data_IF_650186788182
#
_entry.id   IF_650186788182
#
_cell.length_a   1.000
_cell.length_b   1.000
_cell.length_c   1.000
_cell.angle_alpha   90.00
_cell.angle_beta   90.00
_cell.angle_gamma   90.00
#
_symmetry.space_group_name_H-M   'P 1'
#
loop_
_entity.id
_entity.type
_entity.pdbx_description
1 polymer ?
#
# COMPACT_ATOMS: atom_id res chain seq x y z
N UNK A 1 -22.71 6.26 -4.79
CA UNK A 1 -21.63 5.37 -4.52
C UNK A 1 -20.60 5.72 -3.90
N UNK A 2 -20.36 5.09 -2.50
CA UNK A 2 -19.51 5.33 -1.70
C UNK A 2 -18.03 4.38 -2.54
N UNK A 3 -16.85 4.80 -1.61
CA UNK A 3 -15.49 4.69 -1.63
C UNK A 3 -15.12 4.11 -0.45
N UNK A 4 -14.16 2.75 -0.54
CA UNK A 4 -13.85 2.08 0.78
C UNK A 4 -12.01 1.92 0.25
N UNK A 5 -11.17 2.81 0.59
CA UNK A 5 -9.87 2.78 0.38
C UNK A 5 -9.61 2.26 1.68
N UNK A 6 -8.52 1.06 1.40
CA UNK A 6 -7.94 0.22 2.90
C UNK A 6 -6.27 0.28 2.43
N UNK A 7 -5.80 -0.25 3.36
CA UNK A 7 -4.40 -0.25 3.45
C UNK A 7 -4.05 -1.66 4.92
N UNK A 8 -3.31 -2.40 4.42
CA UNK A 8 -2.98 -3.09 5.45
C UNK A 8 -0.97 -3.26 5.92
N UNK A 9 -1.40 -3.25 7.27
CA UNK A 9 0.04 -3.58 7.61
C UNK A 9 0.18 -5.52 8.14
N UNK A 10 1.14 -6.06 7.54
CA UNK A 10 1.61 -7.26 7.69
C UNK A 10 2.90 -7.27 8.77
N UNK A 11 2.88 -8.48 9.63
CA UNK A 11 3.89 -9.00 10.22
C UNK A 11 4.19 -9.78 9.47
N UNK A 12 5.81 -10.86 9.56
CA UNK A 12 6.53 -11.53 9.16
C UNK A 12 6.34 -13.44 9.94
N UNK A 13 6.14 -14.55 9.14
CA UNK A 13 5.74 -15.39 9.57
C UNK A 13 6.94 -16.18 9.13
N UNK A 14 7.67 -16.99 10.43
CA UNK A 14 8.88 -17.68 10.99
C UNK A 14 8.21 -18.98 9.91
N UNK A 15 9.79 -19.43 9.04
CA UNK A 15 9.70 -20.85 7.91
C UNK A 15 9.16 -21.55 9.22
N UNK A 16 9.41 -22.31 10.38
CA UNK A 16 8.99 -22.82 10.86
C UNK A 16 7.53 -23.14 11.31
N UNK A 17 6.50 -21.81 11.13
CA UNK A 17 5.28 -21.75 11.16
C UNK A 17 4.40 -22.11 10.06
N UNK A 18 5.24 -22.07 8.75
CA UNK A 18 4.85 -22.17 7.55
C UNK A 18 4.27 -23.60 7.53
N UNK A 19 3.63 -24.38 7.71
CA UNK A 19 3.15 -25.71 7.44
C UNK A 19 2.09 -25.88 6.15
N UNK A 20 1.56 -26.78 6.25
CA UNK A 20 0.37 -27.08 5.15
C UNK A 20 -0.54 -26.44 4.64
N UNK A 21 -1.20 -26.00 5.84
CA UNK A 21 -2.14 -24.81 6.17
C UNK A 21 -2.19 -23.57 5.77
N UNK A 22 -0.87 -23.16 6.15
CA UNK A 22 -0.46 -21.44 6.25
C UNK A 22 1.10 -21.20 5.60
N UNK A 23 0.79 -21.08 3.87
CA UNK A 23 2.14 -21.23 3.41
C UNK A 23 2.44 -19.74 3.36
N UNK A 24 1.95 -19.10 3.57
CA UNK A 24 2.82 -17.39 3.21
C UNK A 24 3.48 -17.03 3.80
N UNK A 25 4.39 -15.87 4.04
CA UNK A 25 5.10 -15.13 4.62
C UNK A 25 5.40 -14.22 5.74
N UNK A 26 4.08 -13.42 5.44
CA UNK A 26 3.43 -12.31 6.27
C UNK A 26 1.87 -12.72 6.53
N UNK A 27 1.42 -11.84 7.89
CA UNK A 27 0.33 -11.87 8.30
C UNK A 27 -0.35 -10.81 8.84
N UNK A 28 -1.38 -10.43 8.33
CA UNK A 28 -2.28 -8.93 8.62
C UNK A 28 -2.03 -8.41 10.51
N UNK A 29 -1.38 -7.41 10.50
CA UNK A 29 -1.30 -6.61 12.11
C UNK A 29 -2.26 -5.99 12.08
N UNK A 30 -2.83 -4.85 11.29
CA UNK A 30 -3.65 -3.81 11.06
C UNK A 30 -4.43 -3.86 10.14
N UNK A 31 -5.50 -3.20 10.17
CA UNK A 31 -6.44 -3.11 8.37
C UNK A 31 -6.33 -1.77 8.90
N UNK A 32 -5.97 -0.45 8.15
CA UNK A 32 -6.66 0.81 7.79
C UNK A 32 -7.61 1.09 6.83
N UNK A 33 -8.99 1.77 7.36
CA UNK A 33 -9.59 1.89 6.22
C UNK A 33 -10.20 3.62 6.41
N UNK A 34 -10.45 4.02 4.90
CA UNK A 34 -11.54 5.49 5.14
C UNK A 34 -12.45 5.05 4.23
N UNK A 35 -13.52 5.81 4.36
CA UNK A 35 -14.47 5.50 3.58
C UNK A 35 -14.96 7.00 3.16
N UNK A 36 -15.32 6.76 1.87
CA UNK A 36 -15.79 8.32 1.02
C UNK A 36 -17.01 7.94 0.29
N UNK A 37 -17.65 9.58 0.46
CA UNK A 37 -18.81 9.96 -0.50
C UNK A 37 -18.25 9.50 -1.82
N UNK A 38 -19.77 10.02 -2.63
CA UNK A 38 -19.35 9.73 -4.15
C UNK A 38 -18.69 11.30 -4.31
N UNK A 39 -18.93 12.43 -3.68
CA UNK A 39 -17.83 13.42 -4.05
C UNK A 39 -15.89 13.79 -3.33
N UNK A 40 -15.96 12.01 -3.24
CA UNK A 40 -14.57 11.62 -2.29
C UNK A 40 -14.35 12.47 -1.20
N UNK A 41 -15.21 12.83 -0.05
CA UNK A 41 -15.50 13.20 0.79
C UNK A 41 -15.15 12.61 1.95
N UNK A 42 -13.92 12.24 3.23
CA UNK A 42 -13.98 11.68 4.21
C UNK A 42 -15.27 11.48 4.86
N UNK A 43 -16.06 10.55 4.98
CA UNK A 43 -17.21 10.24 6.14
C UNK A 43 -16.98 9.11 6.91
N UNK A 44 -15.77 9.04 7.00
CA UNK A 44 -15.48 7.48 8.19
C UNK A 44 -13.90 7.09 7.91
N UNK A 45 -13.51 6.82 9.28
CA UNK A 45 -12.12 5.98 9.24
C UNK A 45 -12.34 5.26 9.72
N UNK A 46 -11.64 4.12 10.16
CA UNK A 46 -11.56 2.55 10.88
C UNK A 46 -9.49 2.40 10.91
N UNK A 47 -9.44 2.18 12.43
CA UNK A 47 -8.10 1.75 12.59
C UNK A 47 -8.54 0.67 13.36
N UNK A 48 -7.98 -0.39 12.96
CA UNK A 48 -8.16 -2.15 13.39
C UNK A 48 -7.51 -3.11 13.53
N UNK A 49 -6.53 -3.11 15.14
CA UNK A 49 -5.57 -4.07 15.02
C UNK A 49 -5.97 -5.35 14.90
N UNK A 50 -5.18 -6.21 14.27
CA UNK A 50 -5.15 -7.70 13.80
C UNK A 50 -3.90 -8.08 14.92
N UNK A 51 -4.49 -9.42 15.65
CA UNK A 51 -3.85 -10.38 16.38
C UNK A 51 -3.54 -11.28 15.13
N UNK A 52 -1.99 -11.42 15.19
CA UNK A 52 -1.47 -12.98 14.75
C UNK A 52 -1.39 -13.69 14.86
N UNK A 53 -1.77 -15.36 14.16
CA UNK A 53 -1.36 -16.08 14.94
C UNK A 53 -0.53 -17.05 14.59
N UNK A 54 0.71 -16.50 13.89
CA UNK A 54 1.49 -17.50 13.38
C UNK A 54 2.62 -16.30 13.18
N UNK A 55 2.30 -15.23 12.91
CA UNK A 55 3.38 -14.10 12.61
C UNK A 55 3.79 -13.52 13.70
N UNK A 56 5.18 -12.84 13.70
CA UNK A 56 5.93 -12.15 14.94
C UNK A 56 5.87 -10.58 14.32
N UNK A 57 5.89 -9.71 15.65
CA UNK A 57 6.65 -8.87 15.02
C UNK A 57 7.41 -8.26 15.66
N UNK A 58 8.73 -8.59 14.82
CA UNK A 58 9.91 -8.39 14.86
C UNK A 58 10.33 -6.62 15.19
N UNK A 59 11.65 -6.43 15.78
CA UNK A 59 11.88 -4.83 15.81
C UNK A 59 11.97 -4.25 14.58
N UNK A 60 12.34 -4.85 13.10
CA UNK A 60 12.22 -4.13 11.91
C UNK A 60 10.99 -3.86 11.72
N UNK A 61 9.54 -4.69 11.77
CA UNK A 61 7.98 -4.78 11.53
C UNK A 61 7.45 -3.14 12.80
N UNK A 62 8.26 -3.95 14.04
CA UNK A 62 7.78 -2.30 14.95
C UNK A 62 8.29 -0.89 14.66
N UNK A 63 9.64 -1.03 13.84
CA UNK A 63 10.15 0.07 13.57
C UNK A 63 9.37 1.24 12.59
N UNK A 64 9.30 0.23 11.38
CA UNK A 64 8.35 0.34 10.21
C UNK A 64 7.06 0.72 9.99
N UNK A 65 6.07 0.12 10.78
CA UNK A 65 4.99 0.40 10.83
C UNK A 65 4.66 1.48 12.58
N UNK A 66 5.09 1.18 13.52
CA UNK A 66 4.59 1.88 14.76
C UNK A 66 4.14 0.51 15.85
N UNK A 67 3.75 -0.80 14.80
CA UNK A 67 3.39 -1.58 15.53
C UNK A 67 4.38 -2.43 16.58
N UNK A 68 3.46 -2.59 17.65
CA UNK A 68 4.70 -3.66 18.96
C UNK A 68 3.42 -4.45 19.11
N UNK A 69 3.78 -5.64 19.77
CA UNK A 69 3.16 -6.70 20.20
C UNK A 69 1.70 -6.25 21.00
N UNK A 70 1.67 -5.17 21.97
CA UNK A 70 1.40 -4.37 23.20
C UNK A 70 -0.28 -4.59 22.32
N UNK A 71 -0.10 -3.94 20.72
CA UNK A 71 -1.07 -3.13 20.60
C UNK A 71 -2.25 -4.91 19.82
N UNK A 72 -1.25 -5.49 19.47
CA UNK A 72 -2.48 -6.70 18.84
C UNK A 72 -2.47 -7.67 20.02
N UNK A 73 -1.96 -7.55 21.24
CA UNK A 73 -2.09 -8.96 22.05
C UNK A 73 -3.60 -9.02 22.42
N UNK A 74 -4.25 -8.15 22.24
CA UNK A 74 -6.06 -8.21 22.42
C UNK A 74 -6.52 -7.87 21.37
N UNK A 75 -5.95 -7.63 20.37
CA UNK A 75 -7.01 -7.75 19.28
C UNK A 75 -7.61 -8.60 19.02
N UNK A 76 -8.61 -8.88 17.91
CA UNK A 76 -9.20 -9.82 17.37
C UNK A 76 -8.46 -10.35 16.11
N UNK A 77 -9.23 -11.69 15.93
CA UNK A 77 -7.99 -12.43 15.19
C UNK A 77 -9.02 -11.85 13.82
N UNK A 78 -8.51 -12.39 12.50
CA UNK A 78 -8.73 -11.42 11.11
C UNK A 78 -9.91 -11.72 11.14
N UNK A 79 -11.02 -12.96 10.96
CA UNK A 79 -12.03 -12.98 11.00
C UNK A 79 -13.09 -12.00 11.49
N UNK A 80 -13.23 -12.12 13.07
CA UNK A 80 -13.83 -11.01 13.65
C UNK A 80 -13.26 -9.60 13.54
N UNK A 81 -12.17 -9.47 12.95
CA UNK A 81 -11.75 -7.62 12.95
C UNK A 81 -12.34 -7.49 11.25
N UNK A 82 -12.46 -8.47 10.33
CA UNK A 82 -13.02 -8.27 9.24
C UNK A 82 -14.81 -8.07 9.34
N UNK A 83 -15.61 -8.79 10.13
CA UNK A 83 -16.48 -8.74 10.44
C UNK A 83 -16.75 -7.52 11.06
N UNK A 84 -16.12 -6.98 12.26
CA UNK A 84 -16.05 -5.45 12.45
C UNK A 84 -15.84 -4.48 11.61
N UNK A 85 -14.94 -4.85 10.61
CA UNK A 85 -15.06 -3.44 9.41
C UNK A 85 -15.97 -3.75 8.53
N UNK A 86 -16.79 -4.86 8.26
CA UNK A 86 -18.30 -4.91 7.15
C UNK A 86 -19.34 -4.11 8.08
N UNK A 87 -19.59 -4.50 9.37
CA UNK A 87 -20.55 -3.85 10.26
C UNK A 87 -20.54 -2.63 10.19
N UNK A 88 -18.87 -2.34 10.14
CA UNK A 88 -19.14 -0.56 10.37
C UNK A 88 -19.16 0.08 8.75
N UNK A 89 -18.86 -0.62 7.74
CA UNK A 89 -19.24 -0.27 6.55
C UNK A 89 -20.67 -0.32 6.56
N UNK A 90 -21.80 -1.10 6.83
CA UNK A 90 -22.80 -1.82 6.92
C UNK A 90 -23.21 -1.37 5.32
N UNK A 91 -24.61 -1.66 5.14
CA UNK A 91 -25.39 -1.82 3.76
C UNK A 91 -24.87 -1.37 2.73
N UNK A 92 -23.84 -0.27 2.56
CA UNK A 92 -23.30 0.49 1.72
C UNK A 92 -22.87 -0.14 -0.12
N UNK A 93 -23.35 0.34 -0.65
CA UNK A 93 -22.77 0.21 -1.99
C UNK A 93 -21.79 1.12 -2.11
N UNK A 94 -20.22 0.29 -2.48
CA UNK A 94 -19.02 0.53 -2.65
C UNK A 94 -18.09 0.02 -3.75
N UNK A 95 -17.21 0.78 -4.34
CA UNK A 95 -15.58 -0.04 -4.61
C UNK A 95 -14.70 0.41 -3.26
N UNK A 96 -13.28 -0.62 -3.68
CA UNK A 96 -12.82 -0.93 -3.03
C UNK A 96 -11.21 -0.36 -3.80
N UNK A 97 -10.43 1.02 -2.86
CA UNK A 97 -9.28 1.09 -3.29
C UNK A 97 -8.23 0.54 -2.60
N UNK A 98 -7.03 0.11 -2.93
CA UNK A 98 -5.99 -0.22 -2.55
C UNK A 98 -4.88 0.67 -3.30
N UNK A 99 -4.00 0.71 -2.87
CA UNK A 99 -2.71 1.47 -3.70
C UNK A 99 -1.94 0.56 -4.30
N UNK A 100 -1.99 -1.05 -3.86
CA UNK A 100 -1.74 -2.04 -4.95
C UNK A 100 -2.81 -3.35 -4.62
N UNK A 101 -1.97 -3.96 -5.54
CA UNK A 101 -3.17 -5.32 -5.69
C UNK A 101 -2.70 -6.11 -4.43
N UNK A 102 -1.31 -5.85 -3.81
CA UNK A 102 -1.11 -6.91 -2.52
C UNK A 102 -1.72 -7.13 -1.41
N UNK A 103 -2.97 -5.95 -0.93
CA UNK A 103 -3.86 -5.88 -0.07
C UNK A 103 -4.76 -7.19 -0.51
N UNK A 104 -5.12 -7.24 -1.43
CA UNK A 104 -6.22 -7.64 -2.03
C UNK A 104 -5.80 -9.48 -2.30
N UNK A 105 -4.29 -9.21 -2.70
CA UNK A 105 -3.59 -10.77 -2.82
C UNK A 105 -3.61 -11.24 -1.37
N UNK A 106 -2.98 -10.80 -0.39
CA UNK A 106 -2.74 -10.78 1.19
C UNK A 106 -3.99 -11.44 1.69
N UNK A 107 -5.37 -11.07 1.81
CA UNK A 107 -6.64 -10.88 2.36
C UNK A 107 -6.77 -12.66 1.71
N UNK A 108 -6.82 -12.87 0.90
CA UNK A 108 -7.32 -13.75 0.13
C UNK A 108 -6.63 -15.11 0.20
N UNK A 109 -5.32 -14.61 0.29
CA UNK A 109 -4.15 -15.92 0.64
C UNK A 109 -4.56 -15.95 2.46
N UNK A 110 -5.12 -15.06 2.95
CA UNK A 110 -5.20 -15.42 4.55
C UNK A 110 -6.35 -16.12 4.75
N UNK A 111 -7.72 -15.95 3.99
CA UNK A 111 -9.08 -16.09 3.72
C UNK A 111 -9.16 -17.74 3.61
N UNK A 112 -8.21 -17.74 2.62
CA UNK A 112 -8.02 -18.88 1.94
C UNK A 112 -7.66 -20.05 3.14
N UNK A 113 -5.91 -20.06 3.48
CA UNK A 113 -5.73 -20.21 4.70
C UNK A 113 -5.86 -20.69 5.88
N UNK A 114 -7.08 -19.93 6.30
CA UNK A 114 -7.19 -19.64 7.13
C UNK A 114 -8.85 -20.58 7.24
N UNK A 115 -9.36 -20.72 6.08
CA UNK A 115 -10.41 -21.68 6.12
C UNK A 115 -11.94 -21.01 6.47
N UNK A 116 -12.49 -19.32 5.76
CA UNK A 116 -13.12 -18.69 6.65
C UNK A 116 -13.78 -18.73 5.47
N UNK A 117 -15.25 -18.95 6.23
CA UNK A 117 -16.66 -19.45 4.95
C UNK A 117 -17.54 -18.23 5.14
N UNK A 118 -17.31 -17.02 5.96
CA UNK A 118 -18.62 -16.36 6.12
C UNK A 118 -18.39 -15.47 4.79
N UNK A 119 -20.27 -15.44 4.30
CA UNK A 119 -20.44 -15.31 3.03
C UNK A 119 -20.30 -13.31 2.66
N UNK A 120 -19.95 -13.05 3.69
CA UNK A 120 -19.98 -11.12 3.69
C UNK A 120 -18.55 -11.28 3.22
N UNK A 121 -17.46 -12.02 4.46
CA UNK A 121 -16.26 -11.44 3.84
C UNK A 121 -15.49 -12.16 2.42
N UNK A 122 -16.66 -13.37 1.80
CA UNK A 122 -16.61 -14.09 0.61
C UNK A 122 -17.20 -12.87 -0.79
N UNK A 123 -18.25 -11.98 -0.37
CA UNK A 123 -18.78 -10.98 -1.08
C UNK A 123 -17.47 -9.83 -0.96
N UNK A 124 -17.16 -9.20 0.18
CA UNK A 124 -15.78 -8.33 -0.36
C UNK A 124 -14.73 -8.51 -0.94
N UNK A 125 -14.63 -9.40 -0.85
CA UNK A 125 -13.30 -9.85 -2.08
C UNK A 125 -13.47 -10.46 -3.26
N UNK A 126 -14.68 -9.77 -3.57
CA UNK A 126 -15.48 -10.18 -4.97
C UNK A 126 -14.24 -8.85 -5.79
N UNK A 127 -13.52 -9.39 -6.87
CA UNK A 127 -12.29 -8.80 -7.54
C UNK A 127 -13.35 -7.89 -8.53
N UNK A 128 -14.61 -7.58 -8.65
CA UNK A 128 -14.95 -6.48 -9.19
C UNK A 128 -15.00 -4.99 -8.80
N UNK A 129 -14.91 -5.24 -7.06
CA UNK A 129 -15.58 -4.72 -6.24
C UNK A 129 -13.71 -3.60 -6.18
N UNK A 130 -12.85 -4.34 -6.36
CA UNK A 130 -11.37 -4.18 -6.14
C UNK A 130 -10.69 -3.32 -6.98
N UNK A 131 -9.86 -2.36 -6.70
CA UNK A 131 -9.58 -1.23 -8.04
C UNK A 131 -7.82 -1.37 -7.29
N UNK A 132 -6.94 -1.65 -8.00
CA UNK A 132 -5.49 -1.23 -7.95
C UNK A 132 -5.15 -0.02 -8.34
N UNK A 133 -4.89 1.34 -7.44
CA UNK A 133 -5.20 2.55 -7.69
C UNK A 133 -3.87 2.73 -8.24
N UNK A 134 -2.38 1.82 -7.79
CA UNK A 134 -1.05 2.70 -8.07
C UNK A 134 -1.23 2.42 -9.97
N UNK A 135 -2.11 1.27 -10.14
CA UNK A 135 -1.96 0.61 -11.71
C UNK A 135 -2.82 1.68 -12.28
N UNK A 136 -3.95 2.28 -11.66
CA UNK A 136 -4.83 3.50 -12.51
C UNK A 136 -3.78 4.84 -12.76
N UNK A 137 -2.90 4.82 -10.99
CA UNK A 137 -1.91 5.41 -11.16
C UNK A 137 -1.01 6.08 -12.79
N UNK A 138 -0.15 4.86 -12.61
CA UNK A 138 0.79 4.40 -13.56
C UNK A 138 0.17 4.70 -15.02
N UNK A 139 -1.16 4.04 -15.40
CA UNK A 139 -1.63 4.82 -16.17
C UNK A 139 -1.95 5.84 -16.92
N UNK A 140 -2.71 6.64 -15.88
CA UNK A 140 -2.68 7.93 -16.35
C UNK A 140 -1.53 8.70 -16.26
N UNK A 141 -0.59 8.47 -16.13
CA UNK A 141 1.17 9.15 -15.82
C UNK A 141 2.00 8.73 -17.01
N UNK A 142 1.69 7.37 -17.55
CA UNK A 142 2.94 6.31 -18.33
C UNK A 142 3.50 6.02 -17.88
N UNK A 143 3.73 5.56 -16.32
CA UNK A 143 4.94 4.96 -15.60
C UNK A 143 4.91 3.58 -16.56
N UNK A 144 5.79 2.71 -16.89
CA UNK A 144 6.27 1.51 -17.05
C UNK A 144 6.60 0.77 -15.69
N UNK A 145 6.66 2.03 -14.37
CA UNK A 145 7.20 0.90 -13.08
C UNK A 145 5.85 0.97 -12.74
N UNK A 146 6.07 0.28 -11.12
CA UNK A 146 5.19 0.73 -9.76
C UNK A 146 6.02 1.75 -9.43
N UNK A 147 5.09 2.76 -8.53
CA UNK A 147 5.32 4.24 -8.26
C UNK A 147 4.88 3.52 -6.73
N UNK A 148 5.71 4.53 -5.73
CA UNK A 148 5.16 4.08 -4.33
C UNK A 148 4.34 5.07 -4.36
N UNK A 149 3.43 4.81 -3.48
CA UNK A 149 2.34 5.53 -2.50
C UNK A 149 3.45 7.51 -2.54
N UNK A 150 4.42 7.17 -1.52
CA UNK A 150 5.22 8.77 -1.00
C UNK A 150 5.66 9.53 -2.42
N UNK A 151 5.80 8.42 -3.20
CA UNK A 151 6.28 9.33 -4.78
C UNK A 151 5.19 10.05 -5.70
N UNK A 152 3.83 8.82 -5.22
CA UNK A 152 2.68 9.71 -5.83
C UNK A 152 2.44 10.86 -5.04
N UNK A 153 2.19 10.65 -4.31
CA UNK A 153 2.40 11.81 -3.32
C UNK A 153 2.77 13.31 -3.22
N UNK A 154 3.96 12.55 -3.46
CA UNK A 154 5.12 13.86 -3.97
C UNK A 154 4.99 14.57 -5.32
N UNK A 155 4.29 13.64 -5.78
CA UNK A 155 4.57 14.13 -7.82
C UNK A 155 3.20 14.99 -7.60
N UNK A 156 2.20 14.96 -7.03
CA UNK A 156 1.04 15.53 -6.78
C UNK A 156 0.92 16.63 -5.79
N UNK A 157 1.93 16.88 -5.47
CA UNK A 157 2.23 18.46 -4.21
C UNK A 157 1.27 18.22 -3.28
N UNK A 158 1.19 16.59 -2.52
CA UNK A 158 0.31 16.32 -1.75
C UNK A 158 1.43 15.96 -0.09
N UNK A 159 0.79 17.08 0.67
CA UNK A 159 1.98 17.00 1.84
C UNK A 159 1.78 15.75 2.78
N UNK A 160 2.50 14.66 2.98
CA UNK A 160 2.55 13.53 4.03
C UNK A 160 2.49 14.23 5.13
N UNK A 161 1.04 14.27 5.71
CA UNK A 161 1.39 14.73 7.24
C UNK A 161 1.05 12.99 7.85
N UNK A 162 2.16 13.09 8.68
CA UNK A 162 2.36 11.79 9.71
C UNK A 162 3.04 10.56 9.21
N UNK A 163 3.36 9.57 9.88
CA UNK A 163 3.78 8.27 9.35
C UNK A 163 3.61 7.98 8.25
N UNK A 164 4.22 7.46 7.11
CA UNK A 164 4.29 6.07 6.21
C UNK A 164 4.58 4.77 7.20
N UNK A 165 3.52 3.58 6.55
CA UNK A 165 3.65 2.51 7.25
C UNK A 165 2.72 2.19 8.43
N UNK A 166 1.80 3.10 8.48
CA UNK A 166 0.62 3.26 9.54
C UNK A 166 -0.82 2.73 8.65
N UNK A 167 -1.39 1.66 8.41
CA UNK A 167 -2.56 1.26 7.50
C UNK A 167 -3.58 1.98 7.68
N UNK A 168 -3.80 2.93 8.44
CA UNK A 168 -5.44 4.00 8.71
C UNK A 168 -4.46 5.52 8.06
N UNK A 169 -3.06 5.77 8.13
CA UNK A 169 -2.81 6.97 7.72
C UNK A 169 -2.21 7.03 6.15
N UNK A 170 -2.12 5.61 5.87
CA UNK A 170 -1.68 5.45 4.15
C UNK A 170 -2.95 5.16 3.64
N UNK A 171 -4.11 4.36 4.07
CA UNK A 171 -5.08 4.83 3.98
C UNK A 171 -5.29 6.49 3.29
N UNK A 172 -5.31 6.84 4.60
CA UNK A 172 -6.17 8.69 4.21
C UNK A 172 -4.91 9.42 2.92
N UNK A 173 -3.51 8.99 2.87
CA UNK A 173 -3.07 9.42 1.94
C UNK A 173 -3.07 9.10 0.11
N UNK A 174 -3.70 7.69 0.40
CA UNK A 174 -4.04 6.94 -0.40
C UNK A 174 -5.56 7.98 -1.15
N UNK A 175 -6.32 7.92 0.09
CA UNK A 175 -7.60 8.63 -0.25
C UNK A 175 -8.05 10.16 -0.62
N UNK A 176 -6.51 11.35 0.29
CA UNK A 176 -6.58 12.22 -0.64
C UNK A 176 -6.04 12.30 -1.67
N UNK A 177 -5.37 11.45 -2.53
CA UNK A 177 -4.58 11.13 -3.74
C UNK A 177 -5.85 10.93 -4.70
N UNK A 178 -6.55 9.83 -4.27
CA UNK A 178 -7.73 9.68 -5.26
C UNK A 178 -8.59 11.01 -5.27
N UNK A 179 -9.02 11.65 -4.24
CA UNK A 179 -9.93 13.08 -4.49
C UNK A 179 -8.92 13.97 -5.03
N UNK A 180 -8.09 14.25 -4.72
CA UNK A 180 -7.26 15.02 -6.06
C UNK A 180 -7.11 14.83 -7.47
N UNK A 181 -6.78 13.80 -7.59
CA UNK A 181 -7.25 13.30 -9.42
C UNK A 181 -8.48 12.91 -9.83
N UNK A 182 -9.12 12.69 -9.20
CA UNK A 182 -10.89 13.07 -9.43
C UNK A 182 -11.29 14.41 -9.89
N UNK A 183 -10.69 15.53 -8.54
CA UNK A 183 -11.07 16.67 -8.74
C UNK A 183 -10.22 17.53 -9.83
N UNK A 184 -8.97 16.60 -10.14
CA UNK A 184 -8.41 17.94 -11.51
C UNK A 184 -7.92 16.62 -12.53
N UNK A 185 -8.95 16.31 -13.67
CA UNK A 185 -8.84 15.10 -14.21
C UNK A 185 -7.62 16.03 -15.41
N UNK A 186 -7.59 17.00 -15.69
CA UNK A 186 -6.46 17.26 -16.25
C UNK A 186 -4.98 17.99 -15.65
N UNK A 187 -5.02 17.31 -14.72
CA UNK A 187 -3.66 17.60 -13.78
C UNK A 187 -2.41 16.92 -14.61
N UNK A 188 -1.76 17.54 -15.09
CA UNK A 188 -0.74 16.46 -15.65
C UNK A 188 0.99 17.57 -14.29
N UNK A 189 1.98 16.31 -14.36
CA UNK A 189 3.35 16.95 -13.46
C UNK A 189 4.31 16.70 -14.64
N UNK A 190 5.10 17.91 -14.84
CA UNK A 190 6.07 17.58 -15.53
C UNK A 190 7.09 17.04 -15.07
N UNK A 191 7.11 15.32 -15.95
CA UNK A 191 7.82 14.30 -15.95
C UNK A 191 9.31 14.74 -16.19
N UNK A 192 10.16 15.13 -15.39
CA UNK A 192 11.57 15.10 -15.70
C UNK A 192 12.12 13.54 -16.32
N UNK A 193 11.31 12.72 -16.51
CA UNK A 193 11.75 11.08 -16.35
C UNK A 193 11.00 11.21 -18.23
N UNK A 194 10.56 12.03 -18.34
CA UNK A 194 9.86 12.18 -20.36
C UNK A 194 10.72 13.04 -20.70
N UNK A 195 10.84 14.02 -20.10
CA UNK A 195 12.18 15.07 -21.02
C UNK A 195 13.36 14.58 -21.35
N UNK A 196 13.91 13.85 -20.17
CA UNK A 196 15.06 12.97 -20.26
C UNK A 196 15.10 12.23 -21.88
N UNK A 197 13.67 11.09 -21.90
CA UNK A 197 14.15 9.67 -22.89
C UNK A 197 13.98 10.74 -24.46
N UNK A 198 14.33 12.09 -24.57
CA UNK A 198 13.78 12.77 -25.99
C UNK A 198 15.07 13.47 -26.45
N UNK A 199 15.95 13.81 -25.50
CA UNK A 199 16.86 14.36 -25.56
C UNK A 199 18.92 14.59 -24.88
N UNK A 200 18.71 13.32 -24.11
CA UNK A 200 19.97 12.32 -23.78
C UNK A 200 20.65 11.85 -25.41
N UNK A 201 21.36 12.41 -25.90
CA UNK A 201 22.57 11.55 -26.30
C UNK A 201 23.05 10.86 -25.43
N UNK A 202 23.20 9.39 -25.50
CA UNK A 202 24.30 8.62 -24.32
C UNK A 202 25.35 9.22 -24.33
N UNK A 203 25.35 9.49 -22.61
CA UNK A 203 27.24 9.87 -22.32
C UNK A 203 27.75 9.19 -22.35
N UNK A 204 28.78 8.97 -23.27
CA UNK A 204 29.48 8.15 -24.07
C UNK A 204 31.45 8.60 -23.48
N UNK A 205 30.78 8.64 -21.80
CA UNK A 205 32.27 8.11 -20.88
C UNK A 205 32.61 6.74 -20.76
N UNK A 206 33.69 6.53 -21.32
CA UNK A 206 34.34 5.42 -21.24
C UNK A 206 35.18 5.70 -19.69
N UNK A 207 35.17 4.74 -18.43
CA UNK A 207 36.11 4.85 -17.72
C UNK A 207 37.87 5.40 -18.00
N UNK A 208 38.48 5.21 -18.57
CA UNK A 208 39.31 5.87 -19.13
C UNK A 208 39.43 7.61 -19.28
N UNK A 209 38.14 7.46 -19.82
CA UNK A 209 38.45 9.15 -19.60
C UNK A 209 38.16 10.19 -18.69
N UNK A 210 37.89 8.84 -17.83
CA UNK A 210 37.82 10.36 -16.42
C UNK A 210 38.73 10.15 -15.92
N UNK A 211 40.09 9.04 -16.19
CA UNK A 211 40.83 8.99 -14.87
C UNK A 211 42.41 9.67 -15.94
N UNK A 212 41.54 10.03 -16.90
CA UNK A 212 42.70 11.19 -18.25
C UNK A 212 43.55 12.00 -17.44
N UNK A 213 42.84 12.89 -16.63
CA UNK A 213 42.87 14.06 -16.26
C UNK A 213 43.80 13.72 -15.12
N UNK A 214 44.00 12.61 -14.27
CA UNK A 214 44.72 12.57 -13.14
C UNK A 214 46.02 12.48 -13.20
N UNK A 215 46.85 13.44 -13.57
CA UNK A 215 47.97 13.36 -13.11
C UNK A 215 48.15 13.27 -11.83
N UNK A 216 49.09 11.72 -11.43
CA UNK A 216 49.19 11.14 -10.28
C UNK A 216 51.16 11.72 -10.07
N UNK A 217 51.22 12.62 -9.70
CA UNK A 217 52.89 12.94 -9.47
C UNK A 217 53.30 11.75 -8.57
N UNK A 218 54.38 10.85 -8.79
CA UNK A 218 54.97 9.55 -8.05
C UNK A 218 55.98 10.43 -7.57
N UNK A 219 56.01 11.28 -5.95
CA UNK A 219 56.93 11.43 -6.07
C UNK A 219 57.99 10.11 -5.37
N UNK A 220 59.57 10.32 -6.06
CA UNK A 220 60.57 9.55 -5.69
C UNK A 220 61.11 9.36 -4.64
#
# INVERSE_FOLDING_TARGET
MNYLVIDLEMCKVPKHYRNKNYKYAQEIIQIGCVLLDEQFEIIGKLNQYVRPQYGVIDHFIADLTGIENRHVKYAPYLEEALQHMLAWIGDREYKIYAWSDSDHHQLMHEIVSKGMEDSKILDFMNQERWIDYQAVYGKRFGYVRSVSLGEALLTCDIDVDGKLHDGLEDAIHTAKLVKFLEEHPDYDFCNYEKGMQEDVEPLNFSLGDLFAGLHLEFAS
#
